data_IF_445940397493
#
_entry.id   IF_445940397493
#
_cell.length_a   1.000
_cell.length_b   1.000
_cell.length_c   1.000
_cell.angle_alpha   90.00
_cell.angle_beta   90.00
_cell.angle_gamma   90.00
#
_symmetry.space_group_name_H-M   'P 1'
#
loop_
_entity.id
_entity.type
_entity.pdbx_description
1 polymer ?
#
# COMPACT_ATOMS: atom_id res chain seq x y z
N UNK A 1 -9.92 -14.49 -14.86
CA UNK A 1 -10.26 -12.87 -13.95
C UNK A 1 -10.56 -13.45 -12.47
N UNK A 2 -10.03 -12.47 -11.55
CA UNK A 2 -10.60 -12.45 -10.19
C UNK A 2 -12.65 -12.30 -10.39
N UNK A 3 -13.45 -12.40 -9.69
CA UNK A 3 -14.71 -12.02 -9.99
C UNK A 3 -15.04 -10.70 -9.50
N UNK A 4 -15.45 -9.97 -10.28
CA UNK A 4 -15.76 -8.52 -10.87
C UNK A 4 -15.87 -7.89 -9.29
N UNK A 5 -16.72 -8.39 -8.14
CA UNK A 5 -16.84 -8.35 -7.12
C UNK A 5 -16.00 -7.91 -6.03
N UNK A 6 -14.67 -8.85 -6.30
CA UNK A 6 -13.39 -8.72 -5.28
C UNK A 6 -12.55 -7.47 -5.64
N UNK A 7 -12.90 -6.69 -7.12
CA UNK A 7 -12.07 -6.01 -7.23
C UNK A 7 -12.82 -4.47 -6.97
N UNK A 8 -14.00 -4.73 -6.81
CA UNK A 8 -15.12 -3.88 -6.21
C UNK A 8 -14.43 -3.60 -4.76
N UNK A 9 -14.96 -4.63 -4.28
CA UNK A 9 -14.63 -4.73 -2.66
C UNK A 9 -13.45 -4.16 -1.85
N UNK A 10 -12.24 -4.65 -2.76
CA UNK A 10 -11.03 -4.38 -2.71
C UNK A 10 -11.14 -3.20 -2.51
N UNK A 11 -11.16 -2.14 -3.78
CA UNK A 11 -11.25 -0.74 -4.33
C UNK A 11 -12.23 -0.01 -3.11
N UNK A 12 -13.33 -0.47 -2.81
CA UNK A 12 -13.85 0.29 -1.76
C UNK A 12 -13.26 0.35 -0.54
N UNK A 13 -12.60 -1.18 0.07
CA UNK A 13 -12.13 -1.04 0.99
C UNK A 13 -10.63 0.06 1.19
N UNK A 14 -10.28 0.20 0.44
CA UNK A 14 -8.73 0.42 -0.05
C UNK A 14 -9.02 1.97 0.51
N UNK A 15 -10.42 2.40 -0.21
CA UNK A 15 -10.80 4.33 -0.36
C UNK A 15 -11.36 4.67 1.23
N UNK A 16 -11.99 3.77 1.85
CA UNK A 16 -12.84 3.74 3.06
C UNK A 16 -11.33 4.01 4.25
N UNK A 17 -10.56 2.70 3.99
CA UNK A 17 -9.67 3.23 5.09
C UNK A 17 -8.39 4.21 5.45
N UNK A 18 -8.35 4.80 3.73
CA UNK A 18 -7.70 6.33 3.46
C UNK A 18 -8.41 7.16 3.61
N UNK A 19 -10.05 6.95 3.73
CA UNK A 19 -10.97 8.00 4.31
C UNK A 19 -11.05 7.99 6.11
N UNK A 20 -10.57 6.99 6.27
CA UNK A 20 -10.59 7.25 7.96
C UNK A 20 -10.58 8.20 8.96
N UNK A 21 -8.83 8.10 8.64
CA UNK A 21 -8.24 9.49 9.72
C UNK A 21 -8.75 10.72 8.96
N UNK A 22 -9.91 11.14 7.84
CA UNK A 22 -10.44 12.58 7.69
C UNK A 22 -11.58 12.39 8.09
N UNK A 23 -12.45 11.39 8.35
CA UNK A 23 -13.90 10.80 8.99
C UNK A 23 -14.02 11.29 10.27
N UNK A 24 -12.52 11.12 10.94
CA UNK A 24 -12.32 11.05 12.32
C UNK A 24 -12.70 13.19 12.42
N UNK A 25 -12.23 14.12 11.47
CA UNK A 25 -12.09 15.64 11.54
C UNK A 25 -13.24 16.14 11.14
N UNK A 26 -13.51 15.21 9.62
CA UNK A 26 -14.94 16.04 8.96
C UNK A 26 -15.96 15.25 9.14
N UNK A 27 -17.10 15.77 9.29
CA UNK A 27 -18.79 15.46 9.19
C UNK A 27 -18.79 15.17 7.96
N UNK A 28 -18.47 16.01 7.00
CA UNK A 28 -18.46 15.74 5.70
C UNK A 28 -18.45 14.67 5.10
N UNK A 29 -17.16 14.26 5.29
CA UNK A 29 -16.81 13.15 4.95
C UNK A 29 -17.55 12.07 5.58
N UNK A 30 -17.51 12.16 6.89
CA UNK A 30 -18.83 11.02 7.54
C UNK A 30 -19.98 10.52 7.00
N UNK A 31 -20.69 11.41 6.55
CA UNK A 31 -21.73 11.63 5.41
C UNK A 31 -21.74 10.80 4.20
N UNK A 32 -20.67 10.90 3.65
CA UNK A 32 -20.16 10.18 2.47
C UNK A 32 -19.84 9.47 2.16
N UNK A 33 -20.01 8.62 3.33
CA UNK A 33 -19.87 6.83 3.58
C UNK A 33 -20.34 6.02 2.49
N UNK A 34 -21.28 6.19 2.22
CA UNK A 34 -21.95 5.43 1.18
C UNK A 34 -21.39 5.54 -0.69
N UNK A 35 -21.43 7.47 -1.12
CA UNK A 35 -20.30 7.35 -1.74
C UNK A 35 -18.61 7.67 -1.94
N UNK A 36 -18.14 7.17 -1.24
CA UNK A 36 -16.89 6.75 -0.72
C UNK A 36 -16.84 5.22 -1.15
N UNK A 37 -17.82 4.61 -0.38
CA UNK A 37 -18.13 2.99 -0.96
C UNK A 37 -17.97 2.68 -2.68
N UNK A 38 -18.79 3.49 -3.04
CA UNK A 38 -18.94 3.71 -4.66
C UNK A 38 -18.27 4.07 -5.14
N UNK A 39 -17.39 4.88 -5.09
CA UNK A 39 -16.46 5.55 -5.66
C UNK A 39 -15.21 4.83 -5.90
N UNK A 40 -15.16 3.91 -4.61
CA UNK A 40 -13.82 3.37 -4.45
C UNK A 40 -13.84 1.84 -5.16
N UNK A 41 -15.44 1.47 -5.03
CA UNK A 41 -15.45 0.28 -5.29
C UNK A 41 -15.56 0.26 -7.49
N UNK A 42 -16.35 1.52 -8.06
CA UNK A 42 -16.17 1.74 -9.22
C UNK A 42 -14.80 1.96 -10.20
N UNK A 43 -13.67 2.40 -8.87
CA UNK A 43 -12.46 2.69 -9.71
C UNK A 43 -11.84 1.27 -9.26
N UNK A 44 -12.31 0.34 -8.23
CA UNK A 44 -12.07 -1.19 -8.36
C UNK A 44 -12.25 -1.75 -9.83
N UNK A 45 -13.33 -1.21 -10.27
CA UNK A 45 -13.96 -1.91 -11.65
C UNK A 45 -13.81 -1.46 -12.96
N UNK A 46 -12.61 -0.41 -12.36
CA UNK A 46 -12.15 0.74 -13.90
C UNK A 46 -12.17 0.12 -15.07
N UNK A 47 -11.01 -0.94 -14.99
CA UNK A 47 -10.15 -2.06 -15.95
C UNK A 47 -11.61 -2.85 -16.28
N UNK A 48 -12.58 -3.57 -15.68
CA UNK A 48 -13.35 -4.47 -16.14
C UNK A 48 -14.50 -3.76 -16.71
N UNK A 49 -14.59 -2.36 -17.07
CA UNK A 49 -15.41 -1.51 -17.88
C UNK A 49 -15.34 -2.09 -19.22
N UNK A 50 -14.44 -2.88 -20.13
CA UNK A 50 -14.23 -3.67 -21.09
C UNK A 50 -15.87 -4.52 -21.68
N UNK A 51 -15.68 -5.49 -20.12
CA UNK A 51 -16.69 -6.06 -20.04
C UNK A 51 -18.23 -5.73 -20.61
N UNK A 52 -18.63 -4.51 -20.18
CA UNK A 52 -20.22 -3.82 -20.59
C UNK A 52 -19.89 -3.12 -21.79
N UNK A 53 -19.04 -1.93 -21.57
CA UNK A 53 -18.75 -0.74 -22.80
C UNK A 53 -19.09 -1.80 -23.88
N UNK A 54 -20.57 -0.89 -24.58
CA UNK A 54 -20.19 -1.32 -26.42
C UNK A 54 -19.51 -0.57 -27.20
N UNK A 55 -18.88 0.36 -26.60
CA UNK A 55 -17.92 1.14 -27.32
C UNK A 55 -16.06 1.18 -27.18
N UNK A 56 -14.85 0.97 -27.85
CA UNK A 56 -13.94 0.42 -27.46
C UNK A 56 -13.48 -0.74 -26.72
N UNK A 57 -13.88 -1.44 -27.19
CA UNK A 57 -13.59 -2.38 -26.38
C UNK A 57 -12.19 -3.12 -26.47
N UNK A 58 -11.41 -3.19 -27.63
CA UNK A 58 -10.16 -3.49 -27.69
C UNK A 58 -9.47 -2.58 -27.52
N UNK A 59 -9.55 -1.28 -27.10
CA UNK A 59 -8.87 -0.22 -26.20
C UNK A 59 -8.73 -0.78 -24.75
N UNK A 60 -10.24 -0.75 -24.41
CA UNK A 60 -10.61 -1.12 -23.14
C UNK A 60 -10.38 -2.69 -22.35
N UNK A 61 -9.42 -3.64 -23.70
CA UNK A 61 -9.13 -4.85 -23.03
C UNK A 61 -8.07 -4.49 -22.76
N UNK A 62 -7.08 -3.97 -23.75
CA UNK A 62 -5.82 -3.34 -24.34
C UNK A 62 -5.23 -2.97 -22.62
N UNK A 63 -6.07 -1.87 -22.24
CA UNK A 63 -5.91 -1.71 -20.68
C UNK A 63 -5.86 -2.27 -19.99
N UNK A 64 -7.61 -3.61 -19.65
CA UNK A 64 -7.26 -4.19 -18.24
C UNK A 64 -5.91 -5.00 -18.80
N UNK A 65 -5.35 -5.23 -19.57
CA UNK A 65 -4.22 -6.63 -19.73
C UNK A 65 -2.84 -5.63 -19.62
N UNK A 66 -3.14 -4.33 -19.45
CA UNK A 66 -1.58 -3.28 -19.00
C UNK A 66 -1.12 -3.34 -17.45
N UNK A 67 -0.13 -2.85 -17.46
CA UNK A 67 0.80 -2.22 -16.36
C UNK A 67 -0.43 -1.20 -15.47
N UNK A 68 -0.63 -0.43 -16.57
CA UNK A 68 -1.98 0.69 -16.11
C UNK A 68 -2.93 0.74 -15.38
N UNK A 69 -3.49 -0.68 -15.48
CA UNK A 69 -4.68 -1.13 -14.29
C UNK A 69 -4.34 -1.46 -13.32
N UNK A 70 -2.67 -1.42 -13.30
CA UNK A 70 -2.33 -1.73 -11.62
C UNK A 70 -2.98 -0.88 -10.63
N UNK A 71 -2.71 0.62 -10.79
CA UNK A 71 -3.58 1.25 -9.66
C UNK A 71 -4.95 1.08 -9.18
N UNK A 72 -5.49 0.39 -10.36
CA UNK A 72 -7.56 0.25 -10.01
C UNK A 72 -7.33 -1.00 -9.19
N UNK A 73 -7.47 -0.88 -7.81
CA UNK A 73 -7.26 -1.88 -6.56
C UNK A 73 -6.42 -2.83 -7.09
N UNK A 74 -5.10 -2.85 -7.04
CA UNK A 74 -4.22 -3.92 -7.76
C UNK A 74 -4.70 -4.89 -8.57
N UNK A 75 -5.11 -4.64 -9.42
CA UNK A 75 -6.22 -5.11 -10.47
C UNK A 75 -5.41 -6.04 -11.04
N UNK A 76 -4.17 -5.65 -11.07
CA UNK A 76 -3.29 -7.22 -11.93
C UNK A 76 -2.72 -8.19 -11.34
N UNK A 77 -2.52 -7.85 -9.68
CA UNK A 77 -2.24 -8.99 -8.76
C UNK A 77 -3.17 -9.59 -8.99
N UNK A 78 -4.74 -8.84 -8.57
CA UNK A 78 -5.68 -9.67 -7.97
C UNK A 78 -5.82 -11.00 -9.00
N UNK A 79 -5.87 -10.21 -10.27
CA UNK A 79 -6.12 -11.52 -11.81
C UNK A 79 -4.81 -12.21 -12.04
N UNK A 80 -3.76 -12.07 -11.19
CA UNK A 80 -2.65 -13.67 -10.98
C UNK A 80 -2.84 -14.85 -11.14
N UNK A 81 -2.26 -15.88 -11.52
CA UNK A 81 -2.54 -16.87 -12.02
C UNK A 81 -3.04 -17.31 -10.13
N UNK A 82 -2.27 -17.23 -9.18
CA UNK A 82 -2.45 -17.63 -8.00
C UNK A 82 -3.52 -17.35 -7.14
N UNK A 83 -4.32 -16.21 -8.04
CA UNK A 83 -5.87 -15.53 -7.27
C UNK A 83 -6.40 -16.40 -7.85
N UNK A 84 -6.66 -16.66 -9.42
CA UNK A 84 -7.18 -17.53 -9.98
C UNK A 84 -7.54 -18.77 -9.57
N UNK A 85 -6.98 -19.45 -9.24
CA UNK A 85 -6.82 -20.73 -8.98
C UNK A 85 -7.50 -20.93 -7.43
N UNK A 86 -8.03 -20.03 -6.57
CA UNK A 86 -8.66 -20.04 -5.49
C UNK A 86 -9.56 -18.58 -5.32
N UNK A 87 -10.78 -19.14 -6.33
CA UNK A 87 -11.67 -17.74 -6.31
C UNK A 87 -12.51 -17.32 -5.05
N UNK A 88 -13.09 -18.46 -4.50
CA UNK A 88 -13.97 -18.79 -3.24
C UNK A 88 -12.70 -17.99 -2.38
N UNK A 89 -11.93 -18.26 -2.07
CA UNK A 89 -10.87 -17.64 -0.93
C UNK A 89 -10.49 -16.11 -1.34
N UNK A 90 -10.59 -15.80 -2.65
CA UNK A 90 -10.55 -14.07 -2.73
C UNK A 90 -11.75 -13.60 -2.36
N UNK A 91 -12.84 -14.15 -2.49
CA UNK A 91 -13.82 -13.89 -2.36
C UNK A 91 -14.07 -13.42 -1.02
N UNK A 92 -14.28 -14.40 -0.49
CA UNK A 92 -13.83 -14.41 1.35
C UNK A 92 -12.42 -13.76 2.17
N UNK A 93 -12.24 -13.40 1.39
CA UNK A 93 -10.68 -12.59 1.94
C UNK A 93 -11.28 -11.09 1.54
N UNK A 94 -11.86 -10.61 -0.04
CA UNK A 94 -12.23 -9.24 -0.58
C UNK A 94 -13.52 -8.77 0.29
N UNK A 95 -14.22 -9.93 0.71
CA UNK A 95 -15.67 -9.71 1.82
C UNK A 95 -15.34 -9.22 3.10
N UNK A 96 -14.02 -9.70 3.73
CA UNK A 96 -13.58 -10.22 4.67
C UNK A 96 -12.94 -8.47 5.31
N UNK A 97 -12.24 -8.23 4.38
CA UNK A 97 -11.47 -6.69 4.34
C UNK A 97 -12.03 -5.74 3.98
N UNK A 98 -13.18 -5.58 3.50
CA UNK A 98 -14.53 -5.22 3.49
C UNK A 98 -15.16 -4.86 4.73
N UNK A 99 -15.43 -5.46 5.61
CA UNK A 99 -15.89 -5.64 6.84
C UNK A 99 -15.26 -4.95 7.64
N UNK A 100 -14.05 -5.04 7.36
CA UNK A 100 -13.16 -5.00 8.36
C UNK A 100 -12.76 -3.30 8.31
N UNK A 101 -12.90 -2.65 6.90
CA UNK A 101 -12.99 -1.34 6.34
C UNK A 101 -14.13 -0.88 6.29
N UNK A 102 -15.09 -0.99 6.77
CA UNK A 102 -16.50 -0.60 6.95
C UNK A 102 -16.33 -0.45 8.69
N UNK A 103 -16.10 -1.69 9.24
CA UNK A 103 -16.57 -1.46 10.58
C UNK A 103 -15.57 -0.37 10.95
N UNK A 104 -14.01 -0.06 10.82
CA UNK A 104 -13.04 0.95 11.21
C UNK A 104 -13.70 2.19 10.59
N UNK A 105 -14.53 2.44 9.39
CA UNK A 105 -14.53 3.65 9.20
C UNK A 105 -15.56 4.12 10.02
N UNK A 106 -16.14 2.98 10.23
CA UNK A 106 -17.91 3.40 11.25
C UNK A 106 -17.68 3.79 12.00
N UNK A 107 -16.51 3.02 12.92
CA UNK A 107 -16.17 3.35 14.18
C UNK A 107 -15.26 4.78 14.80
N UNK A 108 -14.85 5.21 13.52
CA UNK A 108 -14.08 6.17 13.79
C UNK A 108 -15.50 7.54 13.19
N UNK A 109 -16.01 7.06 12.42
CA UNK A 109 -17.42 8.12 12.54
C UNK A 109 -18.04 8.20 13.31
N UNK A 110 -18.27 7.49 14.25
CA UNK A 110 -19.09 7.28 15.67
C UNK A 110 -18.31 7.70 16.96
N UNK A 111 -16.95 7.94 16.90
CA UNK A 111 -15.67 8.37 18.41
C UNK A 111 -16.35 9.42 19.17
N UNK A 112 -17.17 9.12 19.98
CA UNK A 112 -17.23 10.50 21.06
C UNK A 112 -16.16 11.52 21.06
N UNK A 113 -15.92 12.74 20.63
CA UNK A 113 -14.75 13.59 21.19
C UNK A 113 -13.97 13.01 21.91
N UNK A 114 -14.39 12.78 23.08
CA UNK A 114 -13.45 12.55 24.24
C UNK A 114 -12.52 10.56 23.93
N UNK A 115 -13.24 10.33 23.24
CA UNK A 115 -12.77 8.87 23.11
C UNK A 115 -12.03 8.83 21.71
N UNK A 116 -12.14 10.17 20.63
CA UNK A 116 -11.89 10.53 19.66
C UNK A 116 -10.02 10.82 19.48
N UNK A 117 -9.83 11.54 21.21
CA UNK A 117 -8.18 11.28 21.28
C UNK A 117 -7.69 9.95 21.37
N UNK A 118 -7.90 9.08 21.69
CA UNK A 118 -7.90 7.98 22.21
C UNK A 118 -7.52 6.98 20.61
N UNK A 119 -8.77 6.70 19.50
CA UNK A 119 -9.16 6.83 18.40
C UNK A 119 -8.10 7.07 17.43
N UNK A 120 -7.70 8.70 17.88
CA UNK A 120 -6.70 9.62 17.09
C UNK A 120 -5.09 8.72 16.94
N UNK A 121 -5.14 8.48 18.14
CA UNK A 121 -3.92 7.66 18.42
C UNK A 121 -3.87 6.68 17.87
N UNK A 122 -5.12 5.33 17.96
CA UNK A 122 -4.72 4.00 17.17
C UNK A 122 -4.52 4.58 15.72
N UNK A 123 -5.29 5.57 15.44
CA UNK A 123 -5.58 5.87 14.15
C UNK A 123 -4.30 6.49 13.51
N UNK A 124 -3.98 7.36 14.11
CA UNK A 124 -2.43 7.92 13.78
C UNK A 124 -1.53 6.64 13.71
N UNK A 125 -1.52 5.44 14.95
CA UNK A 125 -0.99 4.30 14.67
C UNK A 125 -1.69 3.32 13.41
N UNK A 126 -2.47 3.17 12.83
CA UNK A 126 -2.63 2.55 12.26
C UNK A 126 -2.89 3.51 10.37
N UNK A 127 -2.42 4.45 10.66
CA UNK A 127 -2.37 5.07 9.24
C UNK A 127 -0.93 5.01 8.72
N UNK A 128 -0.05 4.37 9.82
CA UNK A 128 1.12 3.62 9.31
C UNK A 128 0.90 2.55 8.64
N UNK A 129 0.17 1.42 8.94
CA UNK A 129 0.12 0.44 7.97
C UNK A 129 -0.75 0.65 6.84
N UNK A 130 -1.37 1.77 6.66
CA UNK A 130 -1.81 2.30 5.34
C UNK A 130 -1.27 3.08 4.59
N UNK A 131 -0.02 3.65 5.26
CA UNK A 131 1.19 4.50 4.29
C UNK A 131 2.10 3.55 4.02
N UNK A 132 2.18 2.02 4.63
CA UNK A 132 2.82 1.09 4.46
C UNK A 132 2.30 0.58 3.33
N UNK A 133 0.85 -0.06 2.62
CA UNK A 133 0.41 -0.70 2.35
C UNK A 133 0.54 0.07 0.54
N UNK A 134 0.18 1.71 0.85
CA UNK A 134 0.43 2.09 -0.46
C UNK A 134 2.24 1.63 -0.74
N UNK A 135 2.76 2.03 -0.03
CA UNK A 135 4.26 1.89 -0.40
C UNK A 135 5.12 0.67 -0.87
N UNK A 136 4.53 -0.68 -0.73
CA UNK A 136 4.06 -1.94 -0.78
C UNK A 136 3.71 -2.00 -2.02
N UNK A 137 2.55 -1.58 -2.23
CA UNK A 137 1.65 -1.17 -3.55
C UNK A 137 2.60 -0.45 -4.54
N UNK A 138 3.51 0.13 -4.60
CA UNK A 138 4.40 1.06 -5.43
C UNK A 138 5.53 0.27 -5.48
N UNK A 139 6.54 -0.17 -4.41
CA UNK A 139 7.38 -0.86 -4.96
C UNK A 139 7.09 -2.59 -5.98
N UNK A 140 5.89 -3.24 -5.27
CA UNK A 140 5.21 -3.97 -6.16
C UNK A 140 4.81 -4.02 -7.59
N UNK A 141 4.31 -2.97 -8.29
CA UNK A 141 4.22 -2.83 -9.36
C UNK A 141 5.77 -2.28 -9.99
N UNK A 142 6.41 -1.75 -9.13
CA UNK A 142 7.91 -1.03 -10.26
C UNK A 142 8.99 -2.99 -10.48
N UNK A 143 8.53 -3.35 -9.39
CA UNK A 143 9.12 -4.63 -9.48
C UNK A 143 8.58 -5.80 -10.50
N UNK A 144 7.09 -5.63 -10.55
CA UNK A 144 6.43 -5.90 -12.24
C UNK A 144 6.81 -5.59 -12.67
N UNK A 145 6.76 -4.24 -12.74
CA UNK A 145 7.26 -3.94 -13.91
C UNK A 145 8.62 -3.92 -14.46
N UNK A 146 9.44 -4.46 -13.62
CA UNK A 146 10.98 -4.63 -13.91
C UNK A 146 10.85 -6.15 -14.22
N UNK A 147 10.18 -6.58 -14.10
CA UNK A 147 10.19 -8.08 -14.13
C UNK A 147 10.89 -9.07 -12.90
N UNK A 148 10.95 -8.33 -12.29
CA UNK A 148 11.93 -8.43 -10.45
C UNK A 148 11.05 -9.67 -9.55
N UNK A 149 9.92 -9.81 -9.67
CA UNK A 149 8.66 -9.89 -8.56
C UNK A 149 8.90 -11.67 -8.20
N UNK A 150 9.38 -12.30 -9.15
CA UNK A 150 10.16 -13.89 -8.97
C UNK A 150 11.70 -13.75 -8.42
N UNK A 151 12.01 -13.00 -8.77
CA UNK A 151 13.89 -12.69 -8.02
C UNK A 151 13.49 -12.40 -6.81
N UNK A 152 12.45 -11.49 -5.96
CA UNK A 152 12.77 -10.61 -5.04
C UNK A 152 11.64 -11.78 -4.00
N UNK A 153 11.18 -13.13 -4.71
CA UNK A 153 10.52 -14.07 -4.08
C UNK A 153 11.34 -15.75 -4.16
N UNK A 154 12.37 -15.70 -4.70
CA UNK A 154 13.75 -16.52 -5.25
C UNK A 154 14.28 -16.02 -3.40
N UNK A 155 14.71 -14.88 -3.50
CA UNK A 155 15.82 -14.10 -2.49
C UNK A 155 15.37 -14.54 -0.54
N UNK A 156 13.80 -14.97 -0.80
CA UNK A 156 13.36 -15.47 0.65
C UNK A 156 12.94 -17.19 0.52
N UNK A 157 13.60 -17.91 -0.45
CA UNK A 157 13.04 -18.88 -0.39
C UNK A 157 11.74 -19.40 -0.86
N UNK A 158 10.66 -18.56 -1.50
CA UNK A 158 9.88 -18.29 -1.15
C UNK A 158 9.18 -17.84 -2.75
N UNK A 159 8.23 -19.58 -3.20
CA UNK A 159 7.89 -19.51 -4.65
C UNK A 159 6.47 -18.89 -4.94
N UNK A 160 6.50 -18.07 -5.55
CA UNK A 160 5.05 -17.55 -6.33
C UNK A 160 4.67 -16.05 -5.45
N UNK A 161 4.43 -15.25 -6.76
CA UNK A 161 3.72 -13.98 -6.41
C UNK A 161 3.11 -13.20 -4.98
N UNK A 162 2.84 -14.37 -4.47
CA UNK A 162 2.14 -13.80 -2.96
C UNK A 162 3.38 -14.13 -1.75
N UNK A 163 4.33 -14.86 -1.76
CA UNK A 163 5.22 -15.00 -0.91
C UNK A 163 6.05 -13.49 -1.63
N UNK A 164 6.30 -12.79 -2.38
CA UNK A 164 6.74 -11.64 -2.81
C UNK A 164 5.77 -10.38 -2.31
N UNK A 165 4.51 -10.70 -2.37
CA UNK A 165 3.87 -9.57 -1.84
C UNK A 165 3.39 -9.37 -0.31
N UNK A 166 4.09 -10.34 0.17
CA UNK A 166 4.28 -10.74 1.87
C UNK A 166 4.93 -9.97 2.36
N UNK A 167 6.25 -10.12 1.37
CA UNK A 167 7.80 -9.31 2.41
C UNK A 167 7.33 -8.54 1.50
N UNK A 168 6.95 -7.55 0.65
CA UNK A 168 7.24 -6.17 0.58
C UNK A 168 6.14 -5.71 1.21
N UNK A 169 4.91 -6.67 1.99
CA UNK A 169 4.17 -5.58 2.66
C UNK A 169 4.61 -5.48 4.31
N UNK A 170 5.62 -6.58 4.69
CA UNK A 170 6.59 -6.76 6.00
C UNK A 170 7.53 -5.53 5.70
N UNK A 171 8.11 -5.55 4.50
CA UNK A 171 9.51 -4.78 4.22
C UNK A 171 8.79 -3.13 4.58
N UNK A 172 7.64 -3.06 3.50
CA UNK A 172 6.65 -1.67 3.67
C UNK A 172 6.30 -0.77 5.50
N UNK A 173 5.36 -1.83 6.31
CA UNK A 173 5.01 -2.23 7.63
C UNK A 173 6.61 -1.61 8.34
N UNK A 174 7.27 -2.40 8.32
CA UNK A 174 8.25 -2.13 8.63
C UNK A 174 9.41 -0.67 9.29
N UNK A 175 9.18 -0.38 7.35
CA UNK A 175 9.79 0.93 6.79
C UNK A 175 9.05 2.21 7.38
N UNK A 176 7.63 1.61 7.41
CA UNK A 176 6.75 2.77 7.79
C UNK A 176 6.83 3.52 9.18
N UNK A 177 7.01 2.12 10.01
CA UNK A 177 7.42 2.12 11.58
C UNK A 177 8.77 2.59 11.55
N UNK A 178 9.83 2.45 11.24
CA UNK A 178 10.97 3.27 11.29
C UNK A 178 11.24 4.59 11.21
N UNK A 179 10.13 5.03 10.18
CA UNK A 179 9.79 6.33 9.86
C UNK A 179 9.21 6.81 11.08
N UNK A 180 8.23 6.61 11.35
CA UNK A 180 7.34 7.11 12.49
C UNK A 180 8.02 7.21 14.19
N UNK A 181 9.02 6.26 13.77
CA UNK A 181 10.04 6.27 15.45
C UNK A 181 10.71 7.66 14.84
N UNK A 182 11.25 7.20 13.63
CA UNK A 182 12.53 8.58 13.41
C UNK A 182 11.91 9.96 13.34
N UNK A 183 10.65 10.48 13.02
CA UNK A 183 10.43 11.81 12.27
C UNK A 183 10.02 12.10 14.52
N UNK A 184 10.61 13.40 14.15
CA UNK A 184 10.08 13.78 15.83
C UNK A 184 8.79 14.60 15.84
N UNK A 185 8.68 14.30 17.08
CA UNK A 185 6.84 15.21 16.81
C UNK A 185 6.97 16.93 16.65
N UNK A 186 7.73 17.34 16.80
CA UNK A 186 7.82 18.64 16.22
C UNK A 186 7.93 18.64 15.04
N UNK A 187 8.18 17.84 13.80
CA UNK A 187 8.30 17.75 12.84
C UNK A 187 7.29 17.13 12.14
N UNK A 188 6.36 16.19 12.86
CA UNK A 188 5.14 15.07 12.37
C UNK A 188 4.53 15.64 11.78
N UNK A 189 4.44 16.94 11.27
CA UNK A 189 3.61 17.65 10.71
C UNK A 189 3.94 18.12 9.29
N UNK A 190 5.41 17.79 9.28
CA UNK A 190 5.64 18.63 8.27
C UNK A 190 5.83 17.67 6.74
N UNK A 191 5.09 17.50 5.45
CA UNK A 191 5.35 16.38 4.76
C UNK A 191 6.62 16.44 3.90
N UNK A 192 7.19 17.68 3.74
CA UNK A 192 8.84 17.54 3.43
C UNK A 192 10.17 16.74 4.02
N UNK A 193 10.14 17.05 5.48
CA UNK A 193 10.93 16.29 6.58
C UNK A 193 10.29 15.23 6.27
N UNK A 194 9.27 14.53 6.37
CA UNK A 194 8.65 13.46 6.16
C UNK A 194 9.76 12.60 5.01
N UNK A 195 9.46 13.33 4.21
CA UNK A 195 9.54 13.08 2.97
C UNK A 195 11.19 12.84 2.53
N UNK A 196 12.18 13.97 3.20
CA UNK A 196 13.23 13.72 3.48
C UNK A 196 13.84 12.23 3.95
N UNK A 197 13.37 12.34 5.66
CA UNK A 197 13.38 11.51 6.54
C UNK A 197 13.63 9.75 5.88
N UNK A 198 12.51 9.91 4.76
CA UNK A 198 11.64 8.74 4.70
C UNK A 198 12.85 8.05 2.97
N UNK A 199 13.17 9.13 2.17
CA UNK A 199 14.24 9.32 1.34
C UNK A 199 15.46 8.20 2.08
N UNK A 200 16.16 9.18 2.83
CA UNK A 200 17.13 8.81 3.62
C UNK A 200 17.18 7.79 3.97
N UNK A 201 16.00 6.63 4.73
CA UNK A 201 16.16 5.62 5.29
C UNK A 201 15.83 4.48 4.13
N UNK A 202 15.56 4.99 2.81
CA UNK A 202 15.18 4.13 1.47
C UNK A 202 16.46 4.04 1.11
N UNK A 203 17.46 5.22 0.88
CA UNK A 203 18.91 5.27 0.19
C UNK A 203 19.47 4.11 1.80
N UNK A 204 19.36 4.13 2.94
CA UNK A 204 20.39 3.38 3.84
C UNK A 204 19.97 2.21 3.40
N UNK A 205 18.42 1.70 3.30
CA UNK A 205 17.76 0.63 2.83
C UNK A 205 18.64 -0.11 1.74
N UNK A 206 18.88 0.70 0.75
CA UNK A 206 19.59 0.34 -0.60
C UNK A 206 20.69 -0.03 -0.11
N UNK A 207 22.02 0.61 0.42
CA UNK A 207 23.14 0.18 0.66
C UNK A 207 22.99 -1.07 1.66
N UNK A 208 22.37 -1.24 2.55
CA UNK A 208 22.95 -1.98 3.62
C UNK A 208 21.66 -3.32 3.02
N UNK A 209 20.89 -3.32 2.54
CA UNK A 209 20.45 -4.54 2.07
C UNK A 209 20.31 -4.58 0.57
N UNK A 210 20.43 -3.75 0.04
CA UNK A 210 20.85 -4.59 -1.70
C UNK A 210 22.57 -4.69 -1.84
N UNK A 211 22.89 -3.92 -1.39
CA UNK A 211 24.26 -3.41 -1.96
C UNK A 211 25.23 -4.43 -1.46
N UNK A 212 24.74 -4.74 0.23
CA UNK A 212 25.97 -5.34 1.28
C UNK A 212 25.28 -6.70 1.72
N UNK A 213 24.13 -6.48 2.43
CA UNK A 213 23.14 -8.03 2.84
C UNK A 213 22.98 -8.94 1.85
N UNK A 214 22.24 -8.40 0.81
CA UNK A 214 21.95 -9.75 -0.04
C UNK A 214 22.74 -9.99 -1.18
N UNK A 215 23.79 -9.89 -1.29
CA UNK A 215 24.98 -10.49 -2.34
C UNK A 215 25.27 -11.43 -0.83
N UNK A 216 25.68 -10.92 0.02
CA UNK A 216 26.25 -11.76 1.18
C UNK A 216 25.59 -13.17 1.46
N UNK A 217 24.34 -12.83 1.45
CA UNK A 217 23.01 -13.66 1.74
C UNK A 217 22.90 -14.65 1.02
N UNK A 218 22.70 -14.39 -0.09
CA UNK A 218 22.84 -15.10 -1.70
C UNK A 218 23.80 -16.27 -1.82
N UNK A 219 25.18 -15.67 -1.66
CA UNK A 219 26.13 -16.92 -1.10
C UNK A 219 25.93 -17.31 -0.45
N UNK A 220 25.61 -16.98 0.73
CA UNK A 220 25.59 -18.20 1.97
C UNK A 220 24.40 -18.97 1.70
N UNK A 221 23.43 -18.54 1.07
CA UNK A 221 21.95 -19.14 0.98
C UNK A 221 21.54 -19.82 -0.09
N UNK A 222 22.23 -19.47 -1.34
CA UNK A 222 21.62 -19.82 -2.41
C UNK A 222 22.93 -20.24 -3.38
N UNK A 223 24.21 -20.28 -2.90
CA UNK A 223 25.28 -20.55 -3.34
C UNK A 223 25.41 -19.74 -4.44
N UNK A 224 25.09 -18.95 -4.69
CA UNK A 224 25.20 -18.23 -5.42
C UNK A 224 26.52 -16.93 -5.68
N UNK A 225 26.84 -16.53 -6.42
CA UNK A 225 28.42 -15.90 -6.46
C UNK A 225 27.88 -13.69 -7.17
N UNK A 226 26.91 -13.73 -6.85
CA UNK A 226 26.40 -12.16 -7.63
C UNK A 226 27.91 -10.71 -6.81
N UNK A 227 28.26 -9.99 -7.54
CA UNK A 227 28.89 -9.29 -7.14
C UNK A 227 29.12 -8.44 -6.19
N UNK A 228 29.84 -7.78 -4.98
CA UNK A 228 30.10 -7.13 -3.76
C UNK A 228 31.09 -6.25 -4.27
N UNK A 229 30.48 -4.78 -4.02
CA UNK A 229 29.12 -4.43 -3.70
C UNK A 229 27.79 -4.87 -4.94
N UNK A 230 26.67 -4.89 -4.89
CA UNK A 230 26.02 -5.33 -6.10
C UNK A 230 25.19 -4.03 -5.85
N UNK A 231 25.48 -3.55 -6.98
CA UNK A 231 24.67 -1.93 -7.32
C UNK A 231 23.44 -2.16 -8.24
N UNK A 232 22.59 -1.76 -7.85
CA UNK A 232 21.27 -2.19 -9.45
C UNK A 232 20.46 -0.44 -8.85
N UNK A 233 21.01 0.25 -9.65
CA UNK A 233 19.90 1.30 -9.97
C UNK A 233 18.41 1.15 -9.69
N UNK A 234 17.95 0.53 -10.77
CA UNK A 234 16.02 0.23 -10.52
C UNK A 234 15.76 -0.24 -8.99
N UNK A 235 16.38 -0.70 -7.94
CA UNK A 235 15.99 -0.84 -6.93
C UNK A 235 16.42 0.51 -6.19
N UNK A 236 17.46 0.73 -6.32
CA UNK A 236 17.97 2.17 -5.87
C UNK A 236 16.44 3.19 -5.72
N UNK A 237 16.13 3.91 -6.92
CA UNK A 237 15.19 4.52 -7.73
C UNK A 237 14.13 3.77 -6.83
N UNK A 238 13.44 2.64 -7.11
CA UNK A 238 12.06 2.25 -6.37
C UNK A 238 12.46 2.22 -4.71
N UNK A 239 13.41 2.18 -3.90
CA UNK A 239 13.51 2.28 -2.33
C UNK A 239 13.72 3.99 -1.72
N UNK A 240 14.05 4.64 -2.94
CA UNK A 240 13.95 6.26 -2.76
C UNK A 240 12.99 6.36 -3.05
N UNK A 241 11.51 6.50 -3.84
CA UNK A 241 10.59 6.45 -4.50
C UNK A 241 9.72 6.23 -2.94
N UNK A 242 10.09 4.97 -2.95
CA UNK A 242 8.73 4.14 -1.71
C UNK A 242 9.34 5.07 -0.71
N UNK A 243 10.62 5.14 0.01
CA UNK A 243 10.48 5.54 1.49
C UNK A 243 10.45 7.19 1.38
N UNK A 244 10.48 8.09 0.13
CA UNK A 244 9.79 9.31 0.43
C UNK A 244 8.76 9.44 0.36
N UNK A 245 7.73 8.29 -0.56
CA UNK A 245 6.32 8.16 -0.27
C UNK A 245 5.88 8.48 1.38
N UNK A 246 6.39 7.09 1.99
CA UNK A 246 5.66 6.62 3.06
C UNK A 246 5.96 7.36 4.19
N UNK A 247 7.33 8.12 3.63
CA UNK A 247 7.40 9.64 4.10
C UNK A 247 6.76 10.77 4.37
N UNK A 248 6.15 10.92 3.57
CA UNK A 248 5.01 12.10 3.16
C UNK A 248 3.69 11.40 3.57
N UNK A 249 3.26 10.41 3.49
CA UNK A 249 1.96 9.96 3.79
C UNK A 249 1.53 9.56 5.28
N UNK A 250 3.28 9.25 6.26
CA UNK A 250 3.01 8.77 8.06
C UNK A 250 2.84 10.76 8.58
N UNK A 251 3.77 11.45 7.93
CA UNK A 251 3.77 13.17 8.28
C UNK A 251 1.92 13.50 7.83
N UNK A 252 1.75 13.19 6.82
CA UNK A 252 0.25 13.48 6.36
C UNK A 252 -0.72 13.03 7.37
N UNK A 253 -1.11 11.47 7.63
CA UNK A 253 -1.49 11.01 8.38
C UNK A 253 -1.64 11.64 10.13
N UNK A 254 -0.19 12.09 10.49
CA UNK A 254 0.24 12.95 11.58
C UNK A 254 -0.46 14.27 11.48
N UNK A 255 -0.23 14.89 10.01
CA UNK A 255 -0.90 16.29 10.42
C UNK A 255 -2.21 15.97 10.88
N UNK A 256 -3.03 14.94 9.66
CA UNK A 256 -4.48 15.29 10.26
C UNK A 256 -4.64 14.56 11.24
N UNK A 257 -4.00 13.73 12.39
CA UNK A 257 -4.54 13.09 13.40
C UNK A 257 -4.43 13.75 14.68
N UNK A 258 -3.07 14.29 14.22
CA UNK A 258 -2.49 14.95 15.81
C UNK A 258 -3.17 16.25 15.94
N UNK A 259 -3.75 16.71 17.53
CA UNK A 259 -4.44 18.14 17.39
C UNK A 259 -3.65 19.14 17.83
N UNK A 260 -3.47 20.08 16.31
CA UNK A 260 -2.97 21.09 17.41
C UNK A 260 -2.61 21.72 18.68
N UNK A 261 -1.63 22.61 19.19
CA UNK A 261 -1.57 23.17 20.25
C UNK A 261 -2.64 24.11 20.41
N UNK A 262 -3.41 24.58 19.68
CA UNK A 262 -4.40 25.42 19.94
C UNK A 262 -5.59 24.95 20.12
N UNK A 263 -5.53 23.66 20.28
CA UNK A 263 -6.63 22.48 20.62
C UNK A 263 -6.73 22.06 22.03
N UNK A 264 -6.11 22.64 22.62
CA UNK A 264 -5.38 21.91 24.12
C UNK A 264 -5.83 23.24 24.87
#
# INVERSE_FOLDING_TARGET
MAPAIVHFLVGASLLLVLATPVALHDERVRRADLWLVLAGGVWGLGPDLHNVAPVFRSQLRAFHDSLWATPFAFHYALDSQAARARPLAGIAASILLFCLAVGGFTAAARADPKRARRTRRVVSELGIPVAALIAAAIVGAMLSATGRVETAAALVGADGTLASAALLLVAGVAGSYAVAIVVPDRHARQPIVGSLLGLQLGLVAWVVGIVLVLPLWARVVLEATPPVPLVDWPSLLALAVAGTLVGACVTTVRRVALPTPADR
#
